data_IF_029783003388
#
_entry.id   IF_029783003388
#
_cell.length_a   1.000
_cell.length_b   1.000
_cell.length_c   1.000
_cell.angle_alpha   90.00
_cell.angle_beta   90.00
_cell.angle_gamma   90.00
#
_symmetry.space_group_name_H-M   'P 1'
#
loop_
_entity.id
_entity.type
_entity.pdbx_description
1 polymer ?
#
# COMPACT_ATOMS: atom_id res chain seq x y z
N UNK A 1 12.78 -13.57 9.63
CA UNK A 1 12.42 -14.20 9.00
C UNK A 1 12.94 -15.40 8.69
N UNK A 2 14.11 -16.31 8.72
CA UNK A 2 14.48 -17.26 8.51
C UNK A 2 13.68 -18.38 9.50
N UNK A 3 13.09 -18.23 11.17
CA UNK A 3 12.16 -19.12 11.88
C UNK A 3 10.94 -19.78 10.83
N UNK A 4 10.29 -17.94 10.52
CA UNK A 4 8.92 -18.43 9.52
C UNK A 4 8.93 -19.00 8.44
N UNK A 5 10.38 -18.99 7.55
CA UNK A 5 10.91 -19.43 6.09
C UNK A 5 10.45 -21.29 6.81
N UNK A 6 11.11 -21.67 7.86
CA UNK A 6 11.42 -22.93 8.32
C UNK A 6 10.00 -23.69 8.67
N UNK A 7 9.08 -23.12 9.34
CA UNK A 7 7.85 -23.20 9.39
C UNK A 7 6.93 -23.53 8.36
N UNK A 8 7.25 -22.97 7.70
CA UNK A 8 6.53 -22.72 6.22
C UNK A 8 6.99 -24.05 5.44
N UNK A 9 8.71 -24.18 4.69
CA UNK A 9 9.18 -25.27 4.79
C UNK A 9 8.50 -26.48 5.43
N UNK A 10 8.38 -26.71 6.55
CA UNK A 10 8.06 -27.78 7.16
C UNK A 10 6.26 -28.17 7.49
N UNK A 11 5.78 -27.01 7.03
CA UNK A 11 3.94 -27.56 6.62
C UNK A 11 3.98 -27.74 5.04
N UNK A 12 4.98 -27.43 4.46
CA UNK A 12 4.85 -27.67 3.15
C UNK A 12 5.76 -29.00 2.44
N UNK A 13 6.46 -29.77 3.11
CA UNK A 13 7.80 -30.62 2.53
C UNK A 13 7.60 -31.62 3.76
N UNK A 14 6.94 -32.47 3.30
CA UNK A 14 6.29 -34.14 4.30
C UNK A 14 7.37 -35.08 3.98
N UNK A 15 8.00 -35.52 5.12
CA UNK A 15 8.69 -36.75 5.19
C UNK A 15 10.03 -36.09 5.00
N UNK A 16 10.38 -35.02 5.16
CA UNK A 16 11.43 -33.93 5.71
C UNK A 16 12.47 -35.30 6.96
N UNK A 17 13.41 -35.78 6.70
CA UNK A 17 14.48 -36.10 7.53
C UNK A 17 15.71 -35.52 8.36
N UNK A 18 15.85 -34.11 7.41
CA UNK A 18 16.97 -33.26 8.47
C UNK A 18 16.71 -32.03 7.66
N UNK A 19 17.13 -30.82 8.38
CA UNK A 19 17.26 -29.70 8.07
C UNK A 19 18.31 -29.34 6.87
N UNK A 20 18.88 -30.13 6.28
CA UNK A 20 19.77 -30.10 5.41
C UNK A 20 18.27 -30.69 4.07
N UNK A 21 17.92 -31.39 4.24
CA UNK A 21 16.47 -31.85 3.44
C UNK A 21 16.13 -31.24 3.16
N UNK A 22 15.40 -30.41 4.27
CA UNK A 22 14.65 -28.76 3.87
C UNK A 22 15.07 -28.16 3.14
N UNK A 23 16.15 -27.48 3.00
CA UNK A 23 17.07 -26.70 2.10
C UNK A 23 17.34 -27.49 1.27
N UNK A 24 17.39 -28.52 0.71
CA UNK A 24 17.70 -28.96 -0.42
C UNK A 24 16.30 -28.93 -1.62
N UNK A 25 16.21 -27.95 -2.73
CA UNK A 25 15.08 -28.23 -3.93
C UNK A 25 15.70 -28.38 -4.92
N UNK A 26 15.19 -29.45 -5.60
CA UNK A 26 15.74 -30.06 -7.01
C UNK A 26 16.85 -30.09 -6.80
N UNK A 27 17.34 -31.31 -5.67
CA UNK A 27 19.51 -31.43 -5.98
C UNK A 27 20.17 -30.21 -5.12
N UNK A 28 19.38 -28.96 -5.28
CA UNK A 28 20.54 -28.18 -4.66
C UNK A 28 20.51 -27.73 -3.37
N UNK A 29 21.37 -27.79 -2.71
CA UNK A 29 20.99 -27.12 -0.84
C UNK A 29 21.44 -25.77 -1.33
N UNK A 30 20.42 -25.03 -0.62
CA UNK A 30 20.66 -23.41 -0.34
C UNK A 30 21.19 -23.11 1.18
N UNK A 31 21.60 -22.03 1.00
CA UNK A 31 22.36 -21.68 2.18
C UNK A 31 21.61 -21.54 3.28
N UNK A 32 20.14 -21.09 3.13
CA UNK A 32 19.24 -20.81 4.30
C UNK A 32 17.83 -21.19 4.19
N UNK A 33 16.89 -21.23 5.02
CA UNK A 33 15.75 -21.82 4.96
C UNK A 33 14.38 -20.94 4.18
N UNK A 34 14.92 -19.66 4.32
CA UNK A 34 14.52 -18.72 3.48
C UNK A 34 14.87 -18.88 1.93
N UNK A 35 16.09 -18.48 1.43
CA UNK A 35 16.79 -19.18 -0.20
C UNK A 35 15.78 -20.73 -0.38
N UNK A 36 15.43 -21.47 0.23
CA UNK A 36 15.03 -22.82 0.18
C UNK A 36 13.53 -22.54 0.05
N UNK A 37 12.62 -21.74 0.75
CA UNK A 37 11.68 -21.77 0.90
C UNK A 37 11.31 -21.05 -0.76
N UNK A 38 11.77 -19.72 -1.09
CA UNK A 38 11.80 -19.29 -2.01
C UNK A 38 11.56 -19.74 -3.46
N UNK A 39 13.12 -20.78 -3.33
CA UNK A 39 13.21 -21.72 -4.33
C UNK A 39 12.27 -22.96 -4.85
N UNK A 40 11.09 -22.91 -3.99
CA UNK A 40 9.95 -23.48 -3.63
C UNK A 40 8.36 -23.14 -4.25
N UNK A 41 8.92 -21.49 -4.39
CA UNK A 41 7.80 -20.85 -4.54
C UNK A 41 6.56 -20.49 -3.31
N UNK A 42 7.07 -21.06 -1.88
CA UNK A 42 6.74 -20.70 -0.85
C UNK A 42 6.72 -19.40 -0.48
N UNK A 43 7.79 -18.89 -0.49
CA UNK A 43 8.02 -17.41 -0.30
C UNK A 43 7.80 -16.66 -1.92
N UNK A 44 7.18 -15.28 -1.89
CA UNK A 44 7.81 -14.24 -2.89
C UNK A 44 9.49 -14.10 -2.66
N UNK A 45 9.79 -13.85 -3.60
CA UNK A 45 11.77 -13.51 -4.14
C UNK A 45 11.17 -11.74 -3.86
N UNK A 46 12.17 -11.00 -3.18
CA UNK A 46 12.05 -9.73 -3.44
C UNK A 46 11.98 -9.31 -4.73
N UNK A 47 12.79 -9.93 -5.54
CA UNK A 47 12.41 -9.32 -7.24
C UNK A 47 10.81 -9.66 -7.56
N UNK A 48 9.81 -10.06 -6.74
CA UNK A 48 8.75 -10.31 -7.20
C UNK A 48 7.62 -8.58 -7.27
N UNK A 49 8.28 -8.12 -6.15
CA UNK A 49 7.67 -6.54 -5.33
C UNK A 49 8.70 -5.67 -6.42
N UNK A 50 9.83 -5.94 -7.30
CA UNK A 50 10.58 -4.73 -8.26
C UNK A 50 9.63 -4.89 -9.28
N UNK A 51 9.08 -6.12 -9.86
CA UNK A 51 8.48 -6.16 -10.83
C UNK A 51 7.02 -5.79 -10.78
N UNK A 52 6.43 -6.15 -9.73
CA UNK A 52 4.66 -5.36 -9.34
C UNK A 52 5.09 -4.26 -10.00
N UNK A 53 6.02 -3.80 -8.80
CA UNK A 53 6.51 -1.96 -8.61
C UNK A 53 6.68 -1.34 -10.28
N UNK A 54 7.30 -2.39 -10.82
CA UNK A 54 7.53 -1.91 -12.39
C UNK A 54 6.67 -1.80 -13.47
N UNK A 55 5.80 -3.07 -13.31
CA UNK A 55 4.64 -2.72 -14.15
C UNK A 55 3.67 -2.07 -14.04
N UNK A 56 3.32 -1.65 -13.08
CA UNK A 56 2.51 -0.56 -12.46
C UNK A 56 2.88 1.20 -12.80
N UNK A 57 3.87 1.13 -12.52
CA UNK A 57 4.52 2.43 -12.95
C UNK A 57 4.23 2.77 -14.57
N UNK A 58 4.31 1.77 -15.17
CA UNK A 58 4.06 2.14 -16.68
C UNK A 58 2.04 2.19 -17.15
N UNK A 59 1.48 2.10 -15.57
CA UNK A 59 0.06 1.67 -16.22
C UNK A 59 -0.46 2.80 -15.26
N UNK A 60 -0.13 2.98 -13.68
CA UNK A 60 -0.80 4.18 -12.67
C UNK A 60 0.10 5.04 -12.33
N UNK A 61 -1.18 5.80 -11.57
CA UNK A 61 -0.73 7.37 -11.06
C UNK A 61 -0.23 7.56 -10.11
N UNK A 62 0.68 8.50 -9.69
CA UNK A 62 1.21 8.41 -8.55
C UNK A 62 1.01 7.81 -6.70
N UNK A 63 -0.35 8.15 -6.90
CA UNK A 63 -1.58 8.28 -5.80
C UNK A 63 -2.04 6.35 -5.84
N UNK A 64 -2.28 5.74 -6.66
CA UNK A 64 -2.31 4.33 -6.96
C UNK A 64 -0.84 3.72 -6.66
N UNK A 65 0.46 4.27 -7.29
CA UNK A 65 1.26 3.40 -7.18
C UNK A 65 1.64 3.47 -5.61
N UNK A 66 1.50 4.58 -4.98
CA UNK A 66 1.41 4.89 -3.19
C UNK A 66 0.60 3.60 -2.56
N UNK A 67 -0.87 3.65 -3.15
CA UNK A 67 -1.54 2.33 -2.45
C UNK A 67 -1.40 1.15 -2.86
N UNK A 68 -0.41 0.91 -3.83
CA UNK A 68 0.22 -0.83 -4.21
C UNK A 68 1.40 -0.80 -3.46
N UNK A 69 2.54 0.20 -3.09
CA UNK A 69 3.80 0.23 -1.99
C UNK A 69 2.99 0.11 -0.50
N UNK A 70 2.15 0.58 -0.29
CA UNK A 70 1.47 0.46 1.31
C UNK A 70 0.74 -1.23 1.23
N UNK A 71 -0.28 -1.65 0.00
CA UNK A 71 -0.50 -3.12 0.32
C UNK A 71 0.32 -4.09 0.34
N UNK A 72 1.63 -3.55 -0.73
CA UNK A 72 2.42 -4.60 -0.43
C UNK A 72 2.76 -4.56 1.14
N UNK A 73 3.73 -3.91 1.67
CA UNK A 73 4.05 -3.51 3.14
C UNK A 73 3.13 -4.01 4.00
N UNK A 74 1.66 -3.60 3.90
CA UNK A 74 0.79 -4.40 4.77
C UNK A 74 0.20 -5.69 5.12
N UNK A 75 0.12 -6.35 3.42
CA UNK A 75 -0.12 -7.68 3.33
C UNK A 75 0.93 -8.54 3.16
N UNK A 76 1.67 -8.38 2.25
CA UNK A 76 2.76 -9.28 1.58
C UNK A 76 3.76 -8.86 2.73
N UNK A 77 4.35 -7.93 3.68
CA UNK A 77 6.02 -8.71 4.44
C UNK A 77 6.97 -8.40 3.55
N UNK A 78 6.99 -6.75 2.85
CA UNK A 78 8.39 -7.22 2.20
C UNK A 78 9.22 -7.73 2.79
N UNK A 79 10.68 -8.31 2.35
CA UNK A 79 11.92 -8.22 2.81
C UNK A 79 12.55 -6.90 3.21
N UNK A 80 12.15 -6.25 2.35
CA UNK A 80 13.27 -4.85 2.61
C UNK A 80 12.55 -3.85 2.03
N UNK A 81 11.21 -3.20 2.56
CA UNK A 81 10.70 -1.82 2.21
C UNK A 81 10.75 -1.09 1.89
N UNK A 82 12.29 -0.69 2.67
CA UNK A 82 12.90 0.82 2.22
C UNK A 82 13.39 0.70 0.95
N UNK A 83 14.41 -0.86 0.74
CA UNK A 83 14.85 -0.64 -1.17
C UNK A 83 13.99 -0.28 -1.75
N UNK A 84 12.88 -0.59 -1.70
CA UNK A 84 11.55 -0.95 -2.90
C UNK A 84 11.26 0.34 -3.04
N UNK A 85 11.03 1.29 -1.73
CA UNK A 85 10.44 2.46 -1.56
C UNK A 85 11.48 3.26 -2.56
N UNK A 86 12.75 3.20 -2.04
CA UNK A 86 14.24 4.18 -2.31
C UNK A 86 14.00 3.88 -4.30
N UNK A 87 13.83 2.57 -4.70
CA UNK A 87 14.10 2.14 -5.65
C UNK A 87 12.78 3.16 -6.73
N UNK A 88 11.94 3.02 -6.63
CA UNK A 88 10.33 4.00 -6.93
C UNK A 88 10.52 5.09 -6.64
N UNK A 89 11.07 5.94 -5.50
CA UNK A 89 10.71 6.75 -5.12
C UNK A 89 10.35 8.30 -6.15
N UNK A 90 11.21 8.16 -7.23
CA UNK A 90 11.03 9.20 -8.24
C UNK A 90 9.08 9.23 -8.94
N UNK A 91 8.94 7.99 -9.48
CA UNK A 91 7.64 7.65 -9.63
C UNK A 91 6.63 7.79 -8.58
N UNK A 92 6.87 7.70 -7.48
CA UNK A 92 5.86 7.68 -6.19
C UNK A 92 5.49 9.03 -6.18
N UNK A 93 7.02 10.06 -6.38
CA UNK A 93 6.68 10.92 -5.87
C UNK A 93 6.48 12.61 -6.94
N UNK A 94 6.07 11.93 -8.47
CA UNK A 94 6.38 12.80 -9.33
C UNK A 94 4.82 13.65 -9.62
N UNK A 95 4.03 13.33 -8.75
CA UNK A 95 2.74 14.44 -8.95
C UNK A 95 2.94 15.38 -8.08
N UNK A 96 4.45 15.66 -7.42
CA UNK A 96 4.82 16.72 -6.24
C UNK A 96 6.18 17.37 -7.21
N UNK A 97 6.41 16.60 -7.46
CA UNK A 97 7.66 17.48 -8.19
C UNK A 97 6.92 18.19 -9.75
N UNK A 98 6.19 17.31 -10.32
CA UNK A 98 4.73 18.11 -11.58
C UNK A 98 4.61 19.10 -11.30
N UNK A 99 4.26 19.66 -9.50
CA UNK A 99 3.68 20.77 -8.80
C UNK A 99 4.83 21.92 -8.90
N UNK A 100 5.88 21.43 -9.08
CA UNK A 100 6.99 22.18 -8.79
C UNK A 100 7.87 22.51 -7.15
N UNK A 101 7.56 21.29 -6.58
CA UNK A 101 8.51 21.07 -5.65
C UNK A 101 9.87 20.44 -5.69
N UNK A 102 10.72 20.75 -5.16
CA UNK A 102 12.05 20.37 -5.35
C UNK A 102 12.19 18.87 -4.22
N UNK A 103 13.12 18.21 -4.74
CA UNK A 103 13.18 16.66 -4.75
C UNK A 103 12.89 16.58 -3.07
N UNK A 104 13.92 17.35 -2.28
CA UNK A 104 13.35 16.86 -0.63
C UNK A 104 11.94 17.32 0.09
N UNK A 105 11.50 18.45 -0.81
CA UNK A 105 9.83 18.49 -0.11
C UNK A 105 9.73 17.54 -1.14
N UNK A 106 9.16 17.13 -2.03
CA UNK A 106 8.62 16.49 -2.63
C UNK A 106 8.33 14.88 -2.22
N UNK A 107 9.84 14.48 -2.06
CA UNK A 107 9.55 13.20 -0.69
C UNK A 107 9.24 13.31 0.43
N UNK A 108 9.78 14.28 0.83
CA UNK A 108 9.15 14.73 2.71
C UNK A 108 7.43 14.50 2.48
N UNK A 109 6.83 15.21 1.60
CA UNK A 109 5.62 14.95 1.73
C UNK A 109 4.60 13.63 0.89
N UNK A 110 5.76 13.08 0.13
CA UNK A 110 5.74 11.27 -0.62
C UNK A 110 5.55 10.15 0.90
N UNK A 111 6.85 10.45 1.98
CA UNK A 111 6.60 10.19 3.36
C UNK A 111 5.63 10.19 3.71
N UNK A 112 5.14 11.53 4.31
CA UNK A 112 3.87 11.83 4.73
C UNK A 112 2.50 11.04 3.91
N UNK A 113 2.06 11.07 2.80
CA UNK A 113 1.40 10.57 1.86
C UNK A 113 1.46 9.33 2.42
N UNK A 114 2.11 8.45 2.11
CA UNK A 114 2.36 6.72 2.93
C UNK A 114 2.14 6.68 4.28
N UNK A 115 2.60 7.53 5.28
CA UNK A 115 2.45 7.16 6.47
C UNK A 115 0.63 7.28 6.79
N UNK A 116 0.40 8.45 6.22
CA UNK A 116 -1.25 8.79 6.07
C UNK A 116 -2.11 7.57 5.56
N UNK A 117 -1.61 6.72 4.52
CA UNK A 117 -2.26 5.69 3.91
C UNK A 117 -1.24 4.66 5.00
N UNK A 118 -0.99 4.25 5.47
CA UNK A 118 -0.24 2.92 6.64
C UNK A 118 -1.52 2.95 7.63
N UNK A 119 -1.35 4.67 8.69
CA UNK A 119 -2.45 4.69 9.81
C UNK A 119 -3.52 4.52 9.77
N UNK A 120 -4.24 4.02 8.76
CA UNK A 120 -5.56 3.83 7.62
C UNK A 120 -5.43 2.33 7.81
N UNK A 121 -4.38 1.50 7.83
CA UNK A 121 -3.84 0.13 7.91
C UNK A 121 -3.97 -0.60 9.36
N UNK A 122 -3.84 0.86 11.07
CA UNK A 122 -3.23 0.27 12.08
C UNK A 122 -1.64 0.39 11.71
N UNK A 123 -0.60 0.70 10.95
CA UNK A 123 0.47 0.62 10.61
C UNK A 123 1.11 2.12 10.88
N UNK A 124 2.19 1.79 11.50
CA UNK A 124 3.35 3.48 11.13
C UNK A 124 4.56 2.88 10.28
N UNK A 125 5.43 3.93 9.81
CA UNK A 125 6.59 3.46 8.77
C UNK A 125 7.63 3.02 9.81
N UNK A 126 7.40 3.39 10.72
CA UNK A 126 8.41 2.83 12.13
C UNK A 126 8.57 0.96 11.44
N UNK A 127 7.57 0.65 11.65
CA UNK A 127 7.58 -1.51 11.40
C UNK A 127 7.95 -1.86 10.20
N UNK A 128 8.38 -0.60 9.71
CA UNK A 128 8.48 -0.89 7.74
C UNK A 128 10.15 -0.18 7.98
N UNK A 129 10.85 0.11 8.83
CA UNK A 129 12.14 0.73 8.68
C UNK A 129 12.42 1.82 7.36
N UNK A 130 10.77 2.62 7.50
CA UNK A 130 11.29 3.60 6.80
C UNK A 130 11.26 4.77 7.30
N UNK A 131 12.08 6.48 6.65
CA UNK A 131 12.27 7.61 7.19
C UNK A 131 11.20 8.37 7.57
N UNK A 132 11.40 8.70 8.51
CA UNK A 132 9.76 9.66 9.16
C UNK A 132 9.85 11.23 8.85
N UNK A 133 9.06 11.24 8.05
CA UNK A 133 8.78 12.86 7.85
C UNK A 133 9.16 14.19 8.46
N UNK A 134 9.44 15.03 7.73
CA UNK A 134 9.96 16.28 8.79
C UNK A 134 8.13 17.12 9.04
N UNK A 135 7.65 16.83 10.24
CA UNK A 135 6.22 17.54 9.99
C UNK A 135 6.72 19.17 10.03
N UNK A 136 7.78 19.50 10.44
CA UNK A 136 7.89 21.12 10.37
C UNK A 136 7.62 21.69 9.41
N UNK A 137 8.58 21.18 8.36
CA UNK A 137 8.54 21.92 7.14
C UNK A 137 6.87 21.31 6.51
N UNK A 138 6.21 20.52 6.69
CA UNK A 138 4.93 20.17 5.90
C UNK A 138 3.99 20.91 6.58
N UNK A 139 4.10 21.36 8.26
CA UNK A 139 3.05 22.60 8.51
C UNK A 139 3.34 23.90 8.11
N UNK A 140 4.66 24.42 7.82
CA UNK A 140 4.79 25.36 6.95
C UNK A 140 4.43 25.38 5.22
N UNK A 141 4.68 24.28 4.28
CA UNK A 141 3.89 24.14 3.55
C UNK A 141 2.43 24.53 2.91
N UNK A 142 1.69 23.56 4.78
CA UNK A 142 0.31 24.05 4.38
C UNK A 142 -0.18 25.28 4.96
N UNK A 143 0.66 26.03 5.90
CA UNK A 143 0.52 27.67 6.19
C UNK A 143 0.81 28.58 5.25
N UNK A 144 1.60 27.93 4.41
CA UNK A 144 2.19 28.99 2.90
C UNK A 144 1.17 28.42 2.05
N UNK A 145 0.25 27.86 1.95
CA UNK A 145 -0.92 26.93 0.92
C UNK A 145 -0.31 26.25 -0.30
N UNK A 146 0.63 25.98 0.12
CA UNK A 146 1.37 24.69 -1.21
C UNK A 146 1.06 23.74 -1.24
N UNK A 147 1.05 23.50 0.14
CA UNK A 147 0.36 22.09 0.11
C UNK A 147 -1.18 21.91 1.05
N UNK A 148 -2.17 21.16 0.62
CA UNK A 148 -3.76 20.89 1.51
C UNK A 148 -3.20 19.44 2.02
N UNK A 149 -3.86 20.08 3.49
CA UNK A 149 -3.90 18.77 4.57
C UNK A 149 -4.73 17.37 3.70
N UNK A 150 -5.02 16.44 4.59
CA UNK A 150 -5.58 15.20 4.43
C UNK A 150 -6.86 15.25 4.75
N UNK A 151 -7.62 16.48 5.35
CA UNK A 151 -8.40 16.86 5.89
C UNK A 151 -8.93 17.88 5.24
N UNK A 152 -8.77 19.06 4.78
CA UNK A 152 -9.17 19.71 3.40
C UNK A 152 -9.73 19.04 2.56
N UNK A 153 -8.83 18.23 1.77
CA UNK A 153 -9.06 17.99 0.51
C UNK A 153 -9.96 16.55 1.03
N UNK A 154 -10.13 16.02 2.02
CA UNK A 154 -11.58 15.48 2.25
C UNK A 154 -13.03 16.56 2.41
N UNK A 155 -12.64 17.45 2.88
CA UNK A 155 -13.76 18.93 3.06
C UNK A 155 -14.18 19.07 1.63
N UNK A 156 -13.59 19.58 0.98
CA UNK A 156 -13.08 19.61 -0.45
C UNK A 156 -14.14 18.68 -1.68
N UNK A 157 -13.59 17.52 -1.34
CA UNK A 157 -14.52 16.16 -1.97
C UNK A 157 -15.86 16.27 -1.13
N UNK A 158 -16.38 16.32 -0.26
CA UNK A 158 -17.79 16.40 0.41
C UNK A 158 -18.85 17.65 -0.29
N UNK A 159 -17.98 18.95 -0.09
CA UNK A 159 -18.55 20.09 -0.91
C UNK A 159 -18.77 19.88 -2.17
N UNK A 160 -18.20 19.42 -2.92
CA UNK A 160 -18.20 19.07 -4.47
C UNK A 160 -18.84 18.23 -4.77
N UNK A 161 -19.15 16.76 -4.06
CA UNK A 161 -20.18 16.27 -3.79
C UNK A 161 -21.30 16.73 -3.42
N UNK A 162 -21.69 17.72 -3.08
CA UNK A 162 -23.22 18.19 -2.28
C UNK A 162 -23.33 19.24 -3.31
N UNK A 163 -22.58 19.85 -3.98
CA UNK A 163 -22.97 20.59 -5.26
C UNK A 163 -23.12 19.57 -6.32
N UNK A 164 -22.99 18.70 -6.50
CA UNK A 164 -23.11 17.64 -7.79
C UNK A 164 -24.32 17.02 -7.69
N UNK A 165 -24.25 16.87 -6.42
CA UNK A 165 -26.11 15.86 -6.04
C UNK A 165 -27.21 17.12 -5.75
N UNK A 166 -26.57 18.48 -5.51
CA UNK A 166 -27.73 19.55 -5.58
C UNK A 166 -27.99 20.07 -7.11
N UNK A 167 -27.32 19.73 -8.55
CA UNK A 167 -27.30 19.61 -9.70
C UNK A 167 -27.80 18.37 -10.40
N UNK A 168 -28.24 17.19 -9.55
CA UNK A 168 -29.34 16.01 -10.07
C UNK A 168 -30.57 16.18 -10.87
N UNK A 169 -30.81 15.65 -12.12
CA UNK A 169 -32.15 15.79 -12.52
C UNK A 169 -33.53 14.73 -11.46
N UNK A 170 -34.37 14.90 -11.75
CA UNK A 170 -35.72 13.91 -10.72
C UNK A 170 -34.84 12.02 -10.94
N UNK A 171 -34.56 11.50 -12.23
CA UNK A 171 -34.42 10.63 -12.51
C UNK A 171 -33.05 9.82 -11.72
N UNK A 172 -31.87 11.46 -12.07
CA UNK A 172 -30.47 10.95 -11.71
C UNK A 172 -30.78 10.82 -9.18
N UNK A 173 -31.15 11.95 -9.50
CA UNK A 173 -31.71 12.18 -7.96
C UNK A 173 -32.33 10.46 -7.30
N UNK A 174 -33.55 9.99 -7.87
CA UNK A 174 -33.99 8.74 -7.68
C UNK A 174 -33.10 7.90 -7.53
N UNK A 175 -32.07 7.65 -8.33
CA UNK A 175 -30.70 6.46 -8.25
C UNK A 175 -30.05 7.05 -7.34
N UNK A 176 -29.99 8.15 -6.94
CA UNK A 176 -29.01 8.29 -5.89
C UNK A 176 -29.49 8.06 -4.90
N UNK A 177 -30.38 8.29 -4.46
CA UNK A 177 -31.26 7.91 -3.26
C UNK A 177 -31.07 6.82 -3.03
N UNK A 178 -31.74 5.81 -3.79
CA UNK A 178 -31.72 4.55 -4.01
C UNK A 178 -30.41 3.97 -3.17
N UNK A 179 -29.14 4.39 -3.90
CA UNK A 179 -27.69 3.76 -3.63
C UNK A 179 -27.19 4.31 -2.50
N UNK A 180 -27.90 5.30 -2.35
CA UNK A 180 -27.25 6.26 -0.82
C UNK A 180 -28.38 5.39 0.48
N UNK A 181 -29.54 5.34 0.52
CA UNK A 181 -30.31 4.15 1.39
C UNK A 181 -29.46 2.98 1.71
N UNK A 182 -29.17 2.47 0.20
CA UNK A 182 -29.00 0.74 0.39
C UNK A 182 -27.28 0.90 1.62
N UNK A 183 -26.42 1.85 0.88
CA UNK A 183 -25.07 2.15 1.71
C UNK A 183 -25.21 2.38 3.31
N UNK A 184 -25.92 3.14 3.58
CA UNK A 184 -26.51 3.65 4.91
C UNK A 184 -27.17 2.37 5.87
N UNK A 185 -27.53 2.29 5.13
CA UNK A 185 -28.71 1.09 5.71
C UNK A 185 -27.25 -0.18 5.86
N UNK A 186 -26.40 -0.54 4.93
CA UNK A 186 -25.64 -1.90 5.17
C UNK A 186 -24.70 -0.94 6.53
N UNK A 187 -24.61 0.16 6.49
CA UNK A 187 -23.66 0.29 7.53
C UNK A 187 -24.74 0.56 9.01
N UNK A 188 -25.87 0.18 9.25
CA UNK A 188 -26.23 -0.10 10.07
C UNK A 188 -26.71 -1.68 10.60
N UNK A 189 -26.40 -2.65 9.60
CA UNK A 189 -26.46 -3.90 9.69
C UNK A 189 -25.46 -4.85 9.44
N UNK A 190 -24.08 -4.54 9.12
CA UNK A 190 -23.05 -5.03 8.93
C UNK A 190 -22.19 -5.11 10.48
N UNK A 191 -22.29 -6.23 10.99
CA UNK A 191 -21.58 -7.45 11.50
C UNK A 191 -21.95 -8.34 10.14
N UNK A 192 -20.30 -8.27 9.40
CA UNK A 192 -19.76 -9.09 8.47
C UNK A 192 -20.91 -9.05 7.67
N UNK A 193 -20.62 -9.06 6.40
CA UNK A 193 -20.87 -9.72 5.28
C UNK A 193 -20.02 -9.18 4.08
N UNK A 194 -18.74 -10.08 3.80
CA UNK A 194 -17.70 -9.91 2.54
C UNK A 194 -18.56 -9.90 1.58
N UNK A 195 -18.93 -8.91 0.19
CA UNK A 195 -19.43 -9.00 -1.16
C UNK A 195 -17.73 -9.23 -2.11
N UNK A 196 -17.01 -10.35 -1.85
CA UNK A 196 -16.52 -10.62 -3.25
C UNK A 196 -17.67 -11.12 -4.24
N UNK A 197 -17.25 -11.07 -5.24
CA UNK A 197 -18.43 -10.78 -6.80
C UNK A 197 -17.88 -12.49 -6.95
N UNK A 198 -19.09 -13.45 -6.88
CA UNK A 198 -19.08 -14.68 -8.32
C UNK A 198 -19.33 -13.66 -9.22
#
# INVERSE_FOLDING_TARGET
VERHSLRLLLINVPGSTSFEYLRTVDGILHPTFKEAAIARNLLADYSVWERVMAEAIELEMPVQLRQLFVNICVHCSPTNARLLLDNNLSCLMEDFTRRGHEDEIAKNLELKCIQDMLRQNGHNLEVFKLEIPDFQMIHRLIEDGEYESSDEMRAQKRRRGELMVAQLNAEQQAIFNRVMTSVNDNVRSSTNHQCFLD
#
